data_IF_329441090652
#
_entry.id   IF_329441090652
#
_cell.length_a   1.000
_cell.length_b   1.000
_cell.length_c   1.000
_cell.angle_alpha   90.00
_cell.angle_beta   90.00
_cell.angle_gamma   90.00
#
_symmetry.space_group_name_H-M   'P 1'
#
loop_
_entity.id
_entity.type
_entity.pdbx_description
1 polymer ?
#
# COMPACT_ATOMS: atom_id res chain seq x y z
N UNK A 1 9.05 -15.91 -17.53
CA UNK A 1 8.83 -14.96 -18.29
C UNK A 1 9.60 -13.74 -19.39
N UNK A 2 10.51 -13.46 -17.93
CA UNK A 2 11.16 -12.16 -18.63
C UNK A 2 12.67 -12.27 -19.69
N UNK A 3 12.80 -13.65 -20.02
CA UNK A 3 13.65 -13.76 -21.13
C UNK A 3 12.32 -13.38 -22.54
N UNK A 4 11.19 -14.03 -22.42
CA UNK A 4 10.08 -13.38 -23.30
C UNK A 4 10.04 -11.80 -23.22
N UNK A 5 10.01 -11.48 -22.38
CA UNK A 5 10.43 -9.71 -22.30
C UNK A 5 11.48 -8.67 -22.86
N UNK A 6 12.50 -9.81 -22.44
CA UNK A 6 13.84 -9.50 -23.39
C UNK A 6 13.98 -9.67 -24.69
N UNK A 7 13.26 -10.72 -25.59
CA UNK A 7 13.28 -10.58 -26.93
C UNK A 7 12.15 -9.54 -27.27
N UNK A 8 11.31 -8.90 -26.43
CA UNK A 8 10.40 -8.16 -27.40
C UNK A 8 10.69 -6.50 -27.38
N UNK A 9 12.44 -6.32 -26.67
CA UNK A 9 12.88 -5.20 -26.11
C UNK A 9 12.61 -4.92 -25.30
N UNK A 10 11.86 -5.42 -24.36
CA UNK A 10 11.63 -4.67 -22.83
C UNK A 10 13.02 -4.29 -21.83
N UNK A 11 13.14 -3.36 -21.33
CA UNK A 11 14.60 -2.44 -20.76
C UNK A 11 13.61 -2.54 -18.89
N UNK A 12 12.93 -1.93 -18.99
CA UNK A 12 11.85 -1.81 -17.46
C UNK A 12 10.50 -2.91 -17.27
N UNK A 13 10.37 -3.07 -16.41
CA UNK A 13 8.70 -3.37 -15.74
C UNK A 13 8.69 -2.40 -14.56
N UNK A 14 7.45 -2.30 -15.02
CA UNK A 14 6.39 -1.71 -14.14
C UNK A 14 5.18 -2.15 -13.24
N UNK A 15 5.49 -2.77 -12.01
CA UNK A 15 4.16 -3.18 -11.41
C UNK A 15 2.96 -2.39 -10.99
N UNK A 16 2.09 -2.59 -11.33
CA UNK A 16 0.64 -2.05 -10.00
C UNK A 16 1.04 -2.35 -8.63
N UNK A 17 0.71 -2.34 -7.55
CA UNK A 17 0.78 -2.16 -5.99
C UNK A 17 1.02 -3.97 -5.74
N UNK A 18 2.03 -4.02 -5.24
CA UNK A 18 2.13 -5.84 -4.65
C UNK A 18 2.33 -5.84 -2.85
N UNK A 19 2.56 -5.02 -2.60
CA UNK A 19 1.79 -4.79 -0.75
C UNK A 19 0.85 -5.71 -0.40
N UNK A 20 0.72 -5.89 0.84
CA UNK A 20 -0.17 -6.77 1.24
C UNK A 20 -1.55 -5.88 1.53
N UNK A 21 -2.60 -6.30 0.80
CA UNK A 21 -3.93 -5.10 0.93
C UNK A 21 -5.21 -6.98 0.21
N UNK A 22 -6.07 -6.67 0.96
CA UNK A 22 -7.14 -7.77 0.48
C UNK A 22 -7.92 -7.60 -0.72
N UNK A 23 -7.97 -6.54 -1.46
CA UNK A 23 -8.49 -6.35 -2.81
C UNK A 23 -7.48 -7.15 -3.58
N UNK A 24 -7.81 -7.45 -5.22
CA UNK A 24 -6.98 -8.01 -6.47
C UNK A 24 -5.70 -6.78 -7.04
N UNK A 25 -6.58 -5.66 -6.58
CA UNK A 25 -5.61 -4.86 -7.39
C UNK A 25 -5.05 -3.96 -6.38
N UNK A 26 -4.76 -4.36 -4.87
CA UNK A 26 -4.18 -3.43 -3.43
C UNK A 26 -3.51 -2.07 -3.45
N UNK A 27 -4.36 -1.33 -4.27
CA UNK A 27 -4.15 0.22 -3.51
C UNK A 27 -5.26 0.20 -2.29
N UNK A 28 -5.71 -0.29 -1.81
CA UNK A 28 -6.00 -0.46 -0.39
C UNK A 28 -5.55 -1.38 0.82
N UNK A 29 -4.13 -0.76 0.19
CA UNK A 29 -2.90 -1.24 1.56
C UNK A 29 -2.55 -1.56 2.81
N UNK A 30 -2.71 -2.94 3.17
CA UNK A 30 -2.64 -3.00 4.79
C UNK A 30 -1.12 -2.77 5.23
N UNK A 31 -0.07 -2.97 4.69
CA UNK A 31 1.03 -3.53 4.98
C UNK A 31 1.89 -2.87 4.20
N UNK A 32 2.79 -1.56 3.89
CA UNK A 32 3.58 -1.15 2.96
C UNK A 32 5.05 -1.84 2.81
N UNK A 33 5.55 -2.96 4.28
CA UNK A 33 6.15 -3.68 4.54
C UNK A 33 6.60 -4.89 4.17
N UNK A 34 5.78 -5.45 3.46
CA UNK A 34 5.52 -6.88 3.47
C UNK A 34 4.97 -7.13 1.73
N UNK A 35 5.12 -7.78 1.21
CA UNK A 35 4.72 -8.36 -0.42
C UNK A 35 3.54 -9.02 -0.60
N UNK A 36 2.47 -8.76 -0.85
CA UNK A 36 1.07 -9.27 -0.41
C UNK A 36 1.49 -11.54 -1.06
N UNK A 37 1.35 -11.81 0.36
CA UNK A 37 1.29 -13.92 -0.09
C UNK A 37 0.40 -14.12 -1.09
N UNK A 38 0.09 -13.72 -1.80
CA UNK A 38 -0.76 -14.20 -2.74
C UNK A 38 0.26 -13.75 -4.16
N UNK A 39 1.07 -12.96 -4.32
CA UNK A 39 2.70 -12.85 -5.08
C UNK A 39 3.36 -13.45 -4.63
N UNK A 40 3.30 -14.45 -3.14
CA UNK A 40 4.70 -14.77 -2.92
C UNK A 40 5.39 -14.77 -2.29
N UNK A 41 5.42 -13.12 -1.55
CA UNK A 41 6.04 -12.23 -0.34
C UNK A 41 7.12 -11.71 -0.43
N UNK A 42 8.08 -11.22 0.64
CA UNK A 42 9.22 -10.98 -0.35
C UNK A 42 10.32 -11.66 -0.69
N UNK A 43 10.64 -12.80 -0.47
CA UNK A 43 11.57 -13.53 -1.31
C UNK A 43 10.70 -13.73 -2.82
N UNK A 44 9.87 -13.92 -3.33
CA UNK A 44 9.29 -13.70 -4.63
C UNK A 44 9.79 -12.42 -5.37
N UNK A 45 9.52 -11.40 -4.61
CA UNK A 45 9.88 -9.71 -4.91
C UNK A 45 11.38 -9.87 -5.56
N UNK A 46 12.62 -10.33 -4.26
CA UNK A 46 13.54 -10.33 -4.16
C UNK A 46 14.73 -11.10 -5.30
N UNK A 47 13.84 -12.58 -5.58
CA UNK A 47 14.22 -13.31 -7.06
C UNK A 47 13.71 -12.45 -7.82
N UNK A 48 12.79 -12.14 -8.30
CA UNK A 48 12.31 -11.33 -9.17
C UNK A 48 13.71 -9.70 -9.42
N UNK A 49 13.63 -9.40 -8.59
CA UNK A 49 14.51 -8.31 -8.69
C UNK A 49 16.06 -8.44 -8.96
N UNK A 50 16.43 -9.48 -8.74
CA UNK A 50 17.57 -10.17 -8.83
C UNK A 50 18.18 -10.66 -10.07
N UNK A 51 16.34 -11.36 -10.76
CA UNK A 51 16.87 -11.98 -12.40
C UNK A 51 16.63 -10.73 -13.07
N UNK A 52 15.67 -9.28 -12.87
CA UNK A 52 16.03 -8.31 -14.18
C UNK A 52 17.38 -7.79 -14.00
N UNK A 53 18.10 -7.58 -12.60
CA UNK A 53 18.85 -7.12 -12.99
C UNK A 53 20.37 -7.70 -13.73
N UNK A 54 19.97 -9.39 -13.97
CA UNK A 54 20.36 -10.09 -14.87
C UNK A 54 20.72 -10.00 -16.09
N UNK A 55 19.03 -9.32 -16.29
CA UNK A 55 18.42 -9.69 -17.52
C UNK A 55 19.09 -7.81 -17.99
N UNK A 56 19.69 -6.69 -16.76
CA UNK A 56 20.09 -5.56 -17.53
C UNK A 56 18.36 -4.67 -17.11
N UNK A 57 17.40 -5.33 -17.00
CA UNK A 57 15.79 -4.62 -16.53
C UNK A 57 16.00 -3.84 -15.44
N UNK A 58 15.27 -2.74 -15.29
CA UNK A 58 14.78 -1.84 -14.41
C UNK A 58 13.76 -2.66 -13.52
N UNK A 59 13.22 -2.57 -12.41
CA UNK A 59 12.06 -2.57 -11.57
C UNK A 59 11.43 -1.43 -10.97
N UNK A 60 10.63 -1.25 -11.45
CA UNK A 60 9.73 0.05 -10.65
C UNK A 60 8.53 -0.49 -10.14
N UNK A 61 8.12 0.18 -8.94
CA UNK A 61 6.58 -0.62 -8.10
C UNK A 61 5.84 1.06 -8.23
N UNK A 62 4.73 0.68 -7.90
CA UNK A 62 3.67 1.42 -7.56
C UNK A 62 3.87 1.81 -6.24
N UNK A 63 4.29 3.04 -5.80
CA UNK A 63 4.13 3.44 -4.02
C UNK A 63 2.64 4.14 -4.08
N UNK A 64 1.46 3.29 -2.98
CA UNK A 64 0.48 4.02 -2.70
C UNK A 64 0.30 4.86 -1.36
N UNK A 65 1.30 5.83 -1.28
CA UNK A 65 1.24 6.67 -0.24
C UNK A 65 0.32 8.01 -0.15
N UNK A 66 -0.77 7.94 -0.84
CA UNK A 66 -1.46 8.99 -1.20
C UNK A 66 -3.02 8.73 -0.07
N UNK A 67 -3.18 7.42 0.38
CA UNK A 67 -4.03 6.81 0.96
C UNK A 67 -3.33 5.51 1.49
N UNK A 68 -3.85 5.21 2.33
CA UNK A 68 -3.90 3.61 2.88
C UNK A 68 -5.13 3.12 2.80
N UNK A 69 -5.24 1.72 2.78
CA UNK A 69 -6.96 0.71 2.87
C UNK A 69 -7.35 1.23 4.24
N UNK A 70 -8.87 1.28 4.71
CA UNK A 70 -9.50 1.19 5.22
C UNK A 70 -9.58 -0.11 6.71
N UNK A 71 -8.76 -1.07 6.35
CA UNK A 71 -8.39 -2.05 7.07
C UNK A 71 -7.01 -2.07 7.48
N UNK A 72 -6.08 -0.79 6.93
CA UNK A 72 -4.62 -0.70 7.53
C UNK A 72 -4.95 -0.38 8.84
N UNK A 73 -3.78 -1.57 9.46
CA UNK A 73 -3.82 -1.46 11.39
C UNK A 73 -3.74 0.05 11.88
N UNK A 74 -3.27 1.37 10.98
CA UNK A 74 -2.91 2.78 11.04
C UNK A 74 -4.81 2.70 11.36
N UNK A 75 -5.38 2.45 10.76
CA UNK A 75 -6.84 3.46 11.02
C UNK A 75 -8.00 2.27 11.45
N UNK A 76 -7.50 0.90 10.93
CA UNK A 76 -8.29 -0.28 11.91
C UNK A 76 -10.08 0.23 11.56
N UNK A 77 -10.70 0.45 10.60
CA UNK A 77 -11.86 0.54 10.59
C UNK A 77 -13.20 -0.73 10.99
N UNK A 78 -12.33 -2.21 10.56
CA UNK A 78 -12.66 -3.30 10.99
C UNK A 78 -12.67 -3.71 12.45
N UNK A 79 -11.87 -3.30 13.35
CA UNK A 79 -11.72 -3.37 14.59
C UNK A 79 -10.86 -4.56 14.76
N UNK A 80 -9.72 -5.11 13.91
CA UNK A 80 -9.03 -6.25 14.22
C UNK A 80 -7.91 -5.72 14.94
N UNK A 81 -7.59 -4.81 15.26
CA UNK A 81 -6.98 -4.16 15.93
C UNK A 81 -7.45 -3.84 17.26
N UNK A 82 -6.30 -3.07 18.26
CA UNK A 82 -6.48 -2.44 19.68
C UNK A 82 -6.09 -0.60 19.78
N UNK A 83 -6.26 -0.28 18.52
CA UNK A 83 -5.89 1.31 18.21
C UNK A 83 -5.86 1.88 17.29
N UNK A 84 -6.72 1.57 16.05
CA UNK A 84 -7.10 2.37 14.70
C UNK A 84 -7.44 3.91 15.00
N UNK A 85 -7.12 4.58 13.72
CA UNK A 85 -7.36 6.12 14.26
C UNK A 85 -9.24 5.82 13.44
N UNK A 86 -9.37 4.94 13.23
CA UNK A 86 -11.32 5.39 13.07
C UNK A 86 -12.82 5.58 14.01
N UNK A 87 -12.10 4.75 15.13
CA UNK A 87 -12.76 5.05 16.24
C UNK A 87 -12.06 5.69 17.40
N UNK A 88 -11.01 5.66 17.53
CA UNK A 88 -10.33 5.86 18.68
C UNK A 88 -9.90 7.35 17.87
N UNK A 89 -10.22 8.62 18.89
CA UNK A 89 -9.65 9.65 18.35
C UNK A 89 -8.18 9.75 19.36
N UNK A 90 -8.37 9.35 20.31
CA UNK A 90 -6.53 9.65 21.06
C UNK A 90 -5.52 8.11 20.87
N UNK A 91 -6.10 7.66 19.35
CA UNK A 91 -4.90 6.58 18.31
C UNK A 91 -3.86 7.52 18.42
N UNK A 92 -2.73 6.70 18.36
CA UNK A 92 -1.24 7.43 17.93
C UNK A 92 -1.69 7.72 16.39
N UNK A 93 -2.16 6.97 15.48
CA UNK A 93 -1.91 7.07 14.44
C UNK A 93 -3.08 8.30 13.99
N UNK A 94 -3.83 8.95 14.70
CA UNK A 94 -5.71 9.61 14.66
C UNK A 94 -5.06 10.66 13.68
N UNK A 95 -3.69 11.37 14.15
CA UNK A 95 -3.07 12.73 12.89
C UNK A 95 -2.71 12.25 11.56
N UNK A 96 -2.60 11.01 11.31
CA UNK A 96 -2.34 10.27 10.37
C UNK A 96 -3.16 10.67 9.31
N UNK A 97 -4.68 10.78 9.49
CA UNK A 97 -5.20 11.13 8.70
C UNK A 97 -6.49 12.04 9.05
N UNK A 98 -7.19 12.64 8.31
CA UNK A 98 -7.97 14.35 8.32
C UNK A 98 -9.29 13.52 8.72
N UNK A 99 -10.12 14.43 9.71
CA UNK A 99 -11.51 13.63 10.33
C UNK A 99 -12.51 14.68 9.84
N UNK A 100 -13.34 15.02 9.51
CA UNK A 100 -14.52 15.92 9.95
C UNK A 100 -14.46 16.35 11.68
N UNK A 101 -15.65 17.64 11.78
CA UNK A 101 -15.74 17.77 12.99
C UNK A 101 -17.13 16.74 13.64
N UNK A 102 -17.44 15.70 12.77
CA UNK A 102 -18.53 14.88 12.90
C UNK A 102 -17.54 13.24 13.32
N UNK A 103 -16.57 13.14 12.83
CA UNK A 103 -15.86 11.93 12.88
C UNK A 103 -15.28 11.00 11.77
N UNK A 104 -16.14 11.71 10.73
CA UNK A 104 -16.09 11.16 9.24
C UNK A 104 -14.56 11.58 8.49
N UNK A 105 -13.78 10.68 8.60
CA UNK A 105 -12.53 10.65 7.65
C UNK A 105 -12.59 10.97 6.55
N UNK A 106 -11.57 11.67 5.96
CA UNK A 106 -11.57 12.06 4.59
C UNK A 106 -11.08 11.31 3.65
N UNK A 107 -11.09 11.04 2.50
CA UNK A 107 -10.73 9.75 1.60
C UNK A 107 -10.60 10.09 0.12
N UNK A 108 -9.93 9.15 -0.29
CA UNK A 108 -9.59 9.29 -2.25
C UNK A 108 -10.67 9.71 -2.84
N UNK A 109 -10.95 10.60 -3.54
CA UNK A 109 -12.10 10.93 -4.29
C UNK A 109 -13.66 10.43 -4.25
N UNK A 110 -13.90 10.16 -2.35
CA UNK A 110 -15.11 10.03 -2.22
C UNK A 110 -15.24 8.68 -1.49
N UNK A 111 -14.23 7.39 -1.88
CA UNK A 111 -14.01 6.22 -1.61
C UNK A 111 -13.41 5.80 -0.14
N UNK A 112 -15.05 5.21 0.64
CA UNK A 112 -14.95 5.15 1.80
C UNK A 112 -13.33 4.34 2.68
N UNK A 113 -13.27 3.30 1.30
CA UNK A 113 -12.08 1.91 1.89
C UNK A 113 -10.59 2.60 1.33
N UNK A 114 -10.73 4.23 1.30
CA UNK A 114 -9.20 4.69 0.58
C UNK A 114 -9.08 5.92 1.95
N UNK A 115 -8.88 6.04 3.09
CA UNK A 115 -9.14 7.05 3.50
C UNK A 115 -7.31 7.57 4.01
N UNK A 116 -7.68 9.02 3.36
CA UNK A 116 -6.73 9.86 2.91
C UNK A 116 -5.56 10.22 4.03
N UNK A 117 -3.86 9.91 3.32
CA UNK A 117 -2.88 10.41 5.17
C UNK A 117 -2.82 11.38 4.78
N UNK A 118 -2.71 12.02 6.14
CA UNK A 118 -2.30 13.29 6.13
C UNK A 118 -1.25 13.40 6.32
N UNK A 119 -0.14 14.38 5.11
CA UNK A 119 1.50 14.60 5.67
C UNK A 119 1.69 15.98 5.88
N UNK A 120 0.80 17.00 6.22
CA UNK A 120 0.95 18.14 6.74
C UNK A 120 1.00 17.63 8.65
N UNK A 121 0.52 16.60 8.78
CA UNK A 121 0.86 16.21 10.64
C UNK A 121 2.22 16.52 11.27
N UNK A 122 2.26 16.94 12.30
CA UNK A 122 3.81 17.38 12.91
C UNK A 122 3.96 16.19 13.86
N UNK A 123 2.96 14.90 13.93
CA UNK A 123 2.65 14.03 15.28
C UNK A 123 4.10 12.77 14.54
N UNK A 124 5.12 13.09 15.36
CA UNK A 124 6.67 11.93 15.22
C UNK A 124 6.23 11.02 16.07
#
# INVERSE_FOLDING_TARGET
KLSYLKQLGVTALYLNPVFVAPSVHKYDTEDYRHVDPQFGGDEALLRLRHNTQKEGMRLILDGVFNHSGDSHPWFDRYQRGSGGACHNADSQWRDWYHFSPEGVAHNWLGYPSLPKLDYQSTSS
#
